data_IF_049417951298
#
_entry.id   IF_049417951298
#
_cell.length_a   1.000
_cell.length_b   1.000
_cell.length_c   1.000
_cell.angle_alpha   90.00
_cell.angle_beta   90.00
_cell.angle_gamma   90.00
#
_symmetry.space_group_name_H-M   'P 1'
#
loop_
_entity.id
_entity.type
_entity.pdbx_description
1 polymer ?
#
# COMPACT_ATOMS: atom_id res chain seq x y z
N UNK A 1 9.92 -0.72 -23.88
CA UNK A 1 10.73 -1.42 -22.38
C UNK A 1 11.53 -2.53 -23.04
N UNK A 2 11.76 -3.09 -23.90
CA UNK A 2 12.74 -4.19 -24.14
C UNK A 2 14.12 -3.58 -24.91
N UNK A 3 13.48 -2.47 -25.92
CA UNK A 3 14.91 -1.79 -26.64
C UNK A 3 16.07 -1.15 -25.71
N UNK A 4 15.97 -1.16 -24.67
CA UNK A 4 16.66 -0.31 -23.85
C UNK A 4 17.55 -1.28 -22.67
N UNK A 5 17.62 -2.61 -23.04
CA UNK A 5 18.56 -4.16 -22.49
C UNK A 5 19.02 -4.24 -23.43
N UNK A 6 20.19 -3.66 -23.76
CA UNK A 6 20.97 -4.60 -24.56
C UNK A 6 22.07 -4.80 -23.98
N UNK A 7 22.41 -6.10 -24.38
CA UNK A 7 23.90 -6.52 -23.79
C UNK A 7 24.96 -6.86 -24.95
N UNK A 8 26.16 -6.59 -24.90
CA UNK A 8 27.28 -6.85 -25.92
C UNK A 8 27.94 -8.24 -25.49
N UNK A 9 28.27 -9.08 -26.25
CA UNK A 9 29.55 -9.68 -25.76
C UNK A 9 30.63 -9.56 -25.15
N UNK A 10 31.33 -10.55 -23.93
CA UNK A 10 31.89 -10.32 -22.85
C UNK A 10 31.73 -10.36 -21.56
N UNK A 11 32.88 -10.06 -20.91
CA UNK A 11 32.68 -10.37 -19.17
C UNK A 11 31.67 -9.75 -18.30
N UNK A 12 30.69 -10.26 -17.39
CA UNK A 12 30.11 -9.91 -16.58
C UNK A 12 28.88 -9.04 -16.90
N UNK A 13 28.56 -7.33 -16.60
CA UNK A 13 27.96 -6.36 -17.18
C UNK A 13 28.31 -5.73 -18.49
N UNK A 14 29.19 -6.25 -19.58
CA UNK A 14 29.93 -6.17 -20.27
C UNK A 14 28.60 -5.21 -21.61
N UNK A 15 29.00 -4.28 -22.72
CA UNK A 15 28.03 -3.33 -23.03
C UNK A 15 26.23 -3.52 -22.53
N UNK A 16 26.27 -3.72 -21.09
CA UNK A 16 24.99 -3.63 -20.82
C UNK A 16 24.26 -2.21 -20.86
N UNK A 17 23.25 -1.72 -21.77
CA UNK A 17 22.47 -0.11 -21.82
C UNK A 17 21.64 -0.48 -20.74
N UNK A 18 21.26 -0.24 -19.60
CA UNK A 18 20.16 -0.35 -18.68
C UNK A 18 19.75 0.95 -18.56
N UNK A 19 18.23 0.90 -17.92
CA UNK A 19 17.65 1.87 -17.05
C UNK A 19 16.42 1.62 -16.23
N UNK A 20 16.49 1.96 -15.11
CA UNK A 20 15.01 1.51 -14.33
C UNK A 20 13.71 1.19 -14.79
N UNK A 21 13.67 0.03 -14.24
CA UNK A 21 12.89 -0.33 -14.89
C UNK A 21 11.72 -0.26 -14.33
N UNK A 22 10.33 0.54 -14.19
CA UNK A 22 9.39 0.47 -13.00
C UNK A 22 8.52 -0.38 -13.52
N UNK A 23 7.68 -0.95 -12.00
CA UNK A 23 6.64 -2.05 -11.69
C UNK A 23 5.23 -1.44 -12.49
N UNK A 24 4.57 -1.69 -12.25
CA UNK A 24 2.79 -1.18 -12.68
C UNK A 24 2.43 0.48 -11.89
N UNK A 25 3.11 0.66 -10.53
CA UNK A 25 2.98 1.73 -9.87
C UNK A 25 4.12 2.84 -10.36
N UNK A 26 3.04 3.97 -10.87
CA UNK A 26 3.82 5.08 -11.08
C UNK A 26 4.57 5.94 -9.89
N UNK A 27 6.02 5.58 -9.77
CA UNK A 27 6.36 6.48 -8.72
C UNK A 27 7.51 7.44 -9.66
N UNK A 28 7.63 8.60 -8.27
CA UNK A 28 8.91 9.61 -8.91
C UNK A 28 10.11 9.24 -8.97
N UNK A 29 10.85 9.37 -10.00
CA UNK A 29 12.01 8.60 -10.27
C UNK A 29 13.00 9.97 -10.63
N UNK A 30 14.58 9.89 -10.52
CA UNK A 30 15.32 10.44 -11.11
C UNK A 30 16.04 9.70 -12.37
N UNK A 31 15.46 8.89 -13.04
CA UNK A 31 15.88 8.06 -13.79
C UNK A 31 15.58 8.74 -15.31
N UNK A 32 14.30 9.81 -15.14
CA UNK A 32 13.64 10.39 -16.12
C UNK A 32 13.39 11.56 -15.72
N UNK A 33 13.59 13.03 -16.17
CA UNK A 33 12.84 13.78 -15.45
C UNK A 33 12.69 14.90 -16.80
N UNK A 34 11.44 15.55 -16.69
CA UNK A 34 10.64 16.63 -18.05
C UNK A 34 10.60 17.88 -16.83
N UNK A 35 11.40 18.53 -17.74
CA UNK A 35 11.42 20.54 -16.89
C UNK A 35 10.08 20.57 -17.73
N UNK A 36 9.11 21.08 -16.90
CA UNK A 36 7.73 21.56 -17.86
C UNK A 36 7.68 23.09 -18.03
N UNK A 37 8.58 23.42 -17.78
CA UNK A 37 9.12 25.19 -18.49
C UNK A 37 9.34 24.72 -19.58
N UNK A 38 10.26 23.78 -20.16
CA UNK A 38 11.20 24.40 -21.10
C UNK A 38 10.99 23.08 -21.87
N UNK A 39 10.39 22.27 -21.88
CA UNK A 39 10.03 20.54 -22.69
C UNK A 39 11.40 19.88 -22.40
N UNK A 40 12.77 20.31 -21.27
CA UNK A 40 14.03 19.57 -21.71
C UNK A 40 13.55 18.00 -21.04
N UNK A 41 14.17 16.78 -22.10
CA UNK A 41 13.86 15.48 -21.19
C UNK A 41 15.70 15.56 -20.60
N UNK A 42 15.45 14.88 -19.49
CA UNK A 42 16.63 14.21 -18.86
C UNK A 42 16.49 13.17 -18.56
N UNK A 43 17.33 11.73 -18.93
CA UNK A 43 17.15 10.40 -19.42
C UNK A 43 18.76 9.77 -18.07
N UNK A 44 18.61 9.49 -17.49
CA UNK A 44 19.99 8.70 -16.58
C UNK A 44 19.60 6.85 -16.83
N UNK A 45 20.75 6.56 -17.38
CA UNK A 45 20.80 5.23 -18.03
C UNK A 45 22.34 4.84 -17.68
N UNK A 46 22.17 3.77 -17.61
CA UNK A 46 23.78 2.62 -16.59
C UNK A 46 24.21 2.29 -18.05
N UNK A 47 25.62 2.16 -18.16
CA UNK A 47 26.68 1.48 -19.90
C UNK A 47 27.57 0.68 -19.16
N UNK A 48 27.38 -0.14 -19.06
CA UNK A 48 28.39 -1.41 -18.59
C UNK A 48 29.91 -1.24 -19.49
N UNK A 49 30.90 -0.72 -19.30
CA UNK A 49 31.53 -1.23 -20.53
C UNK A 49 32.07 -2.00 -21.16
N UNK A 50 32.27 -2.71 -22.16
CA UNK A 50 32.40 -3.57 -22.58
C UNK A 50 34.05 -4.33 -22.56
N UNK A 51 33.96 -5.24 -22.10
CA UNK A 51 35.53 -5.89 -21.39
C UNK A 51 35.37 -7.36 -22.14
N UNK A 52 36.86 -7.39 -21.72
CA UNK A 52 37.38 -8.93 -22.09
C UNK A 52 38.56 -9.08 -21.02
N UNK A 53 37.94 -9.01 -19.80
CA UNK A 53 38.72 -9.76 -18.30
C UNK A 53 38.53 -7.84 -17.72
N UNK A 54 39.97 -7.65 -17.92
CA UNK A 54 40.72 -6.12 -17.66
C UNK A 54 40.70 -5.51 -19.05
N UNK A 55 40.30 -5.90 -20.05
CA UNK A 55 41.09 -4.95 -20.79
C UNK A 55 39.51 -4.59 -21.55
N UNK A 56 39.46 -2.97 -21.37
CA UNK A 56 38.19 -2.50 -22.19
C UNK A 56 38.39 -2.78 -23.96
N UNK A 57 36.98 -3.41 -24.24
CA UNK A 57 36.91 -3.61 -25.61
C UNK A 57 36.31 -1.94 -26.83
N UNK A 58 37.31 -1.42 -26.76
CA UNK A 58 37.15 0.07 -27.76
C UNK A 58 36.12 0.51 -28.32
N UNK A 59 36.05 -0.76 -29.26
CA UNK A 59 35.29 -1.19 -30.76
C UNK A 59 33.98 -0.74 -30.61
N UNK A 60 33.66 -1.99 -29.26
CA UNK A 60 32.10 -2.18 -28.98
C UNK A 60 31.45 -1.28 -28.36
N UNK A 61 32.52 -0.40 -27.39
CA UNK A 61 32.05 1.10 -26.40
C UNK A 61 31.92 2.05 -27.27
N UNK A 62 32.72 2.22 -28.80
CA UNK A 62 32.26 3.35 -30.00
C UNK A 62 31.38 3.09 -30.32
N UNK A 63 30.55 1.75 -30.74
CA UNK A 63 29.25 1.59 -30.84
C UNK A 63 27.94 1.75 -29.82
N UNK A 64 28.35 1.39 -28.71
CA UNK A 64 27.37 2.28 -27.60
C UNK A 64 27.33 3.73 -27.72
N UNK A 65 28.56 4.04 -27.96
CA UNK A 65 28.36 5.71 -27.80
C UNK A 65 27.82 6.98 -28.90
N UNK A 66 27.97 5.96 -30.26
CA UNK A 66 28.13 6.41 -31.66
C UNK A 66 27.29 5.94 -32.28
N UNK A 67 26.33 4.86 -32.45
CA UNK A 67 25.56 4.45 -32.62
C UNK A 67 24.18 4.00 -31.79
N UNK A 68 24.73 3.09 -30.56
CA UNK A 68 23.32 2.86 -29.62
C UNK A 68 22.50 4.03 -29.17
N UNK A 69 23.22 4.66 -28.62
CA UNK A 69 22.58 5.74 -27.52
C UNK A 69 22.19 6.86 -28.09
N UNK A 70 22.77 7.42 -29.63
CA UNK A 70 21.98 8.22 -30.43
C UNK A 70 20.55 7.34 -31.17
N UNK A 71 20.70 6.06 -31.45
CA UNK A 71 19.66 5.73 -31.77
C UNK A 71 18.17 5.98 -30.95
N UNK A 72 18.67 5.12 -29.67
CA UNK A 72 17.38 5.09 -28.63
C UNK A 72 17.18 7.11 -28.40
N UNK A 73 18.07 7.31 -27.88
CA UNK A 73 17.60 8.82 -27.90
C UNK A 73 16.22 9.53 -28.96
N UNK A 74 17.27 8.83 -30.26
CA UNK A 74 16.36 9.61 -31.41
C UNK A 74 14.68 8.49 -31.41
N UNK A 75 15.00 7.63 -30.99
CA UNK A 75 13.27 6.58 -31.10
C UNK A 75 12.61 7.17 -29.75
N UNK A 76 12.97 7.10 -28.41
CA UNK A 76 12.25 7.16 -27.32
C UNK A 76 12.46 8.51 -26.53
N UNK A 77 13.19 9.13 -27.12
CA UNK A 77 12.86 10.94 -26.11
C UNK A 77 12.87 11.94 -27.46
N UNK A 78 13.11 11.72 -28.67
CA UNK A 78 12.30 12.93 -29.57
C UNK A 78 10.65 12.54 -29.86
N UNK A 79 10.05 13.66 -29.40
CA UNK A 79 8.61 13.71 -29.73
C UNK A 79 7.95 13.30 -30.75
N UNK A 80 8.68 13.42 -31.66
CA UNK A 80 8.25 13.45 -33.35
C UNK A 80 7.94 11.96 -33.83
N UNK A 81 9.11 10.95 -32.81
CA UNK A 81 9.01 9.59 -32.64
C UNK A 81 8.24 8.55 -31.79
N UNK A 82 7.28 9.37 -31.03
CA UNK A 82 6.81 9.30 -29.82
C UNK A 82 5.36 9.04 -30.74
N UNK A 83 4.34 7.44 -30.25
CA UNK A 83 3.11 7.68 -30.48
C UNK A 83 2.59 8.61 -29.72
N UNK A 84 1.90 9.72 -29.96
CA UNK A 84 1.92 11.00 -29.97
C UNK A 84 0.19 10.26 -29.12
N UNK A 85 -0.91 9.37 -29.68
CA UNK A 85 -2.08 9.03 -29.30
C UNK A 85 -1.89 8.34 -27.70
N UNK A 86 -0.83 7.58 -27.47
CA UNK A 86 -0.52 7.00 -26.54
C UNK A 86 0.13 7.97 -25.19
N UNK A 87 0.78 8.95 -25.34
CA UNK A 87 1.35 9.80 -24.72
C UNK A 87 0.06 10.91 -24.00
N UNK A 88 -0.64 11.25 -25.02
CA UNK A 88 -1.99 11.36 -24.43
C UNK A 88 -3.11 11.01 -23.24
N UNK A 89 -3.08 10.00 -23.92
CA UNK A 89 -3.79 8.79 -23.08
C UNK A 89 -3.56 8.64 -21.90
N UNK A 90 -2.00 8.79 -21.84
CA UNK A 90 -1.65 8.35 -20.41
C UNK A 90 -1.56 9.75 -19.66
N UNK A 91 -1.31 11.41 -20.09
CA UNK A 91 -1.95 12.06 -19.70
C UNK A 91 -3.11 12.54 -19.25
N UNK A 92 -4.31 12.11 -19.81
CA UNK A 92 -5.33 11.78 -19.39
C UNK A 92 -5.45 11.52 -18.35
N UNK A 93 -5.21 9.75 -18.44
CA UNK A 93 -5.11 8.72 -17.21
C UNK A 93 -4.77 9.47 -16.12
N UNK A 94 -3.61 10.37 -15.65
CA UNK A 94 -2.81 10.92 -14.90
C UNK A 94 -4.05 12.04 -14.45
N UNK A 95 -4.39 12.74 -15.23
CA UNK A 95 -5.51 13.88 -14.60
C UNK A 95 -6.66 13.10 -13.92
N UNK A 96 -6.72 11.84 -14.67
CA UNK A 96 -8.13 11.14 -13.85
C UNK A 96 -7.78 10.67 -12.76
N UNK A 97 -6.91 10.32 -12.72
CA UNK A 97 -6.25 9.49 -11.49
C UNK A 97 -6.10 10.95 -10.24
N UNK A 98 -5.46 12.15 -10.99
CA UNK A 98 -5.27 13.39 -9.73
C UNK A 98 -7.04 13.69 -9.51
N UNK A 99 -7.97 13.92 -10.03
CA UNK A 99 -9.07 14.33 -10.12
C UNK A 99 -9.73 13.46 -8.41
N UNK A 100 -9.69 12.21 -9.14
CA UNK A 100 -9.93 10.83 -7.97
C UNK A 100 -9.94 11.00 -6.50
N UNK A 101 -8.29 11.65 -6.56
CA UNK A 101 -7.63 12.19 -5.26
C UNK A 101 -8.33 13.09 -4.85
N UNK A 102 -8.47 14.24 -5.42
CA UNK A 102 -9.31 15.62 -5.04
C UNK A 102 -10.55 15.34 -4.58
N UNK A 103 -11.21 14.21 -5.16
CA UNK A 103 -12.45 14.15 -4.72
C UNK A 103 -12.78 13.29 -3.53
N UNK A 104 -11.59 12.40 -3.62
CA UNK A 104 -11.92 11.43 -2.15
C UNK A 104 -11.25 12.40 -0.84
N UNK A 105 -10.37 13.36 -1.16
CA UNK A 105 -10.28 14.69 -0.46
C UNK A 105 -11.16 15.08 0.71
N UNK A 106 -12.14 15.57 -0.76
CA UNK A 106 -13.16 16.85 -0.73
C UNK A 106 -14.19 16.17 0.13
N UNK A 107 -14.87 14.88 -0.06
CA UNK A 107 -16.10 14.06 0.40
C UNK A 107 -14.98 13.40 1.06
N UNK A 108 -14.34 13.42 2.13
CA UNK A 108 -13.90 12.30 3.25
C UNK A 108 -13.43 10.66 2.95
N UNK A 109 -13.40 10.41 1.95
CA UNK A 109 -13.01 9.09 1.69
C UNK A 109 -11.73 9.08 1.59
N UNK A 110 -10.73 7.70 2.81
CA UNK A 110 -9.24 7.31 2.30
C UNK A 110 -9.38 6.38 1.49
N UNK A 111 -10.18 6.07 0.67
CA UNK A 111 -9.92 4.90 -0.96
C UNK A 111 -10.70 5.05 -1.65
N UNK A 112 -10.69 4.58 -2.83
CA UNK A 112 -11.86 4.66 -3.87
C UNK A 112 -11.49 3.53 -5.04
N UNK A 113 -12.30 2.39 -5.26
CA UNK A 113 -11.95 1.11 -6.12
C UNK A 113 -13.31 1.26 -7.00
N UNK A 114 -12.42 1.60 -8.46
CA UNK A 114 -13.68 1.78 -9.45
C UNK A 114 -14.48 -0.07 -9.32
N UNK A 115 -15.29 0.50 -9.99
CA UNK A 115 -16.45 -0.70 -10.51
C UNK A 115 -15.49 -1.48 -12.18
N UNK A 116 -15.24 -2.65 -11.73
CA UNK A 116 -14.64 -3.19 -13.18
C UNK A 116 -13.07 -3.33 -12.76
N UNK A 117 -12.38 -3.31 -11.79
CA UNK A 117 -11.17 -3.56 -11.21
C UNK A 117 -10.69 -4.56 -11.33
N UNK A 118 -9.59 -5.06 -12.00
CA UNK A 118 -9.12 -6.33 -11.51
C UNK A 118 -7.79 -5.86 -10.37
N UNK A 119 -8.25 -6.75 -9.03
CA UNK A 119 -7.67 -6.65 -8.22
C UNK A 119 -6.58 -7.65 -8.21
N UNK A 120 -6.69 -8.71 -8.56
CA UNK A 120 -6.03 -10.21 -8.17
C UNK A 120 -4.86 -9.68 -9.14
N UNK A 121 -3.34 -10.60 -8.43
CA UNK A 121 -2.09 -10.25 -9.47
C UNK A 121 -2.21 -12.37 -9.88
N UNK A 122 -1.54 -12.70 -11.39
CA UNK A 122 -1.08 -13.46 -11.92
C UNK A 122 -0.89 -14.57 -10.65
N UNK A 123 -0.25 -14.36 -9.67
CA UNK A 123 0.50 -15.55 -8.80
C UNK A 123 1.14 -14.25 -7.60
N UNK A 124 1.95 -14.83 -6.66
CA UNK A 124 2.24 -14.29 -5.37
C UNK A 124 3.44 -13.21 -5.78
N UNK A 125 3.90 -13.40 -6.75
CA UNK A 125 5.11 -12.63 -6.94
C UNK A 125 5.50 -11.72 -8.48
N UNK A 126 3.92 -11.92 -9.13
CA UNK A 126 3.79 -11.33 -10.09
C UNK A 126 2.67 -9.66 -10.06
N UNK A 127 3.17 -8.60 -10.84
CA UNK A 127 2.43 -7.97 -10.29
C UNK A 127 1.49 -7.38 -11.60
N UNK A 128 1.44 -8.52 -12.58
CA UNK A 128 0.80 -8.27 -13.67
C UNK A 128 -0.98 -8.71 -13.10
N UNK A 129 -1.49 -8.46 -13.46
CA UNK A 129 -2.81 -8.54 -13.99
C UNK A 129 -3.36 -9.84 -14.16
N UNK A 130 -4.54 -10.78 -13.25
CA UNK A 130 -5.08 -12.13 -13.15
C UNK A 130 -5.67 -12.11 -14.71
N UNK A 131 -5.66 -12.71 -15.66
CA UNK A 131 -6.44 -12.92 -16.75
C UNK A 131 -8.33 -13.15 -16.67
N UNK A 132 -8.28 -13.65 -15.95
CA UNK A 132 -9.51 -14.53 -15.58
C UNK A 132 -9.82 -14.37 -13.98
N UNK A 133 -9.93 -12.83 -13.91
CA UNK A 133 -10.21 -12.36 -12.36
C UNK A 133 -11.88 -12.04 -12.33
N UNK A 134 -12.67 -12.37 -11.25
CA UNK A 134 -13.54 -11.58 -11.00
C UNK A 134 -13.55 -9.93 -10.94
N UNK A 135 -13.90 -9.32 -11.55
CA UNK A 135 -13.86 -7.97 -11.62
C UNK A 135 -14.53 -7.63 -10.55
N UNK A 136 -13.81 -6.51 -9.72
CA UNK A 136 -14.43 -5.64 -8.50
C UNK A 136 -15.71 -4.82 -8.90
N UNK A 137 -17.00 -5.12 -8.13
CA UNK A 137 -18.09 -4.29 -8.31
C UNK A 137 -18.09 -4.10 -6.47
N UNK A 138 -18.59 -2.94 -6.01
CA UNK A 138 -19.07 -1.78 -5.10
C UNK A 138 -20.23 -2.33 -4.44
N UNK A 139 -20.37 -2.35 -3.25
CA UNK A 139 -21.52 -3.05 -2.68
C UNK A 139 -22.55 -1.47 -3.00
N UNK A 140 -23.81 -1.46 -2.77
CA UNK A 140 -24.55 -0.51 -3.27
C UNK A 140 -24.69 0.56 -2.23
N UNK A 141 -24.70 0.70 -1.14
CA UNK A 141 -24.64 1.11 0.37
C UNK A 141 -22.86 2.44 0.25
N UNK A 142 -22.25 2.06 -0.14
CA UNK A 142 -20.99 2.29 -0.62
C UNK A 142 -20.66 3.03 -2.03
N UNK A 143 -21.53 2.78 -3.06
CA UNK A 143 -21.27 3.19 -3.98
C UNK A 143 -21.23 5.00 -4.42
N UNK A 144 -20.53 5.25 -4.96
CA UNK A 144 -20.31 6.47 -5.36
C UNK A 144 -19.41 6.75 -6.87
N UNK A 145 -20.20 8.32 -7.62
CA UNK A 145 -19.87 8.24 -9.14
C UNK A 145 -19.65 10.04 -8.88
N UNK A 146 -18.68 9.66 -9.76
CA UNK A 146 -18.05 10.89 -9.86
C UNK A 146 -18.04 11.28 -11.48
N UNK A 147 -18.03 12.09 -12.14
CA UNK A 147 -17.44 12.45 -13.29
C UNK A 147 -16.32 12.79 -13.36
N UNK A 148 -15.32 11.98 -14.43
CA UNK A 148 -14.05 11.74 -14.96
C UNK A 148 -13.87 13.43 -15.77
N UNK A 149 -12.82 14.10 -15.86
CA UNK A 149 -12.29 14.88 -16.90
C UNK A 149 -12.30 14.15 -18.16
N UNK A 150 -11.46 13.20 -18.10
CA UNK A 150 -10.89 12.17 -19.89
C UNK A 150 -12.23 11.12 -19.75
N UNK A 151 -12.16 10.85 -18.88
CA UNK A 151 -12.83 9.01 -18.91
C UNK A 151 -14.42 9.17 -18.73
N UNK A 152 -15.20 10.20 -18.66
CA UNK A 152 -16.67 10.44 -17.67
C UNK A 152 -16.90 9.88 -16.80
N UNK A 153 -18.05 9.45 -17.03
CA UNK A 153 -18.68 8.86 -15.35
C UNK A 153 -17.94 7.34 -14.83
N UNK A 154 -17.45 7.35 -13.66
CA UNK A 154 -17.02 6.62 -12.84
C UNK A 154 -18.00 6.21 -11.97
N UNK A 155 -18.18 4.89 -11.45
CA UNK A 155 -19.09 4.28 -10.37
C UNK A 155 -17.75 3.26 -9.66
N UNK A 156 -17.85 3.73 -8.06
CA UNK A 156 -16.87 2.43 -7.43
C UNK A 156 -17.63 2.46 -5.63
N UNK A 157 -16.46 1.96 -5.26
CA UNK A 157 -16.65 1.98 -3.86
C UNK A 157 -15.64 2.70 -2.98
N UNK A 158 -16.45 3.89 -2.38
CA UNK A 158 -16.25 4.49 -1.48
C UNK A 158 -15.64 4.14 -0.27
N UNK A 159 -14.64 4.27 0.90
CA UNK A 159 -14.42 4.06 1.93
C UNK A 159 -14.09 5.35 2.77
N UNK A 160 -14.61 5.49 3.68
CA UNK A 160 -15.24 6.79 4.62
C UNK A 160 -13.73 6.82 5.61
N UNK A 161 -13.40 7.77 6.30
CA UNK A 161 -12.18 8.06 6.92
C UNK A 161 -13.10 7.38 8.23
N UNK A 162 -12.35 6.79 9.56
CA UNK A 162 -12.52 5.78 10.33
C UNK A 162 -12.05 4.97 10.53
N UNK A 163 -12.83 3.65 11.27
CA UNK A 163 -12.42 2.19 11.46
C UNK A 163 -13.12 1.28 10.22
N UNK A 164 -12.25 1.01 9.34
CA UNK A 164 -12.93 -0.13 8.80
C UNK A 164 -12.64 -1.43 8.69
N UNK A 165 -13.16 -2.33 9.03
CA UNK A 165 -13.37 -4.01 9.05
C UNK A 165 -13.59 -4.52 8.11
N UNK A 166 -12.54 -5.60 7.55
CA UNK A 166 -12.51 -6.60 6.35
C UNK A 166 -12.62 -7.83 7.18
N UNK A 167 -13.81 -8.31 6.56
CA UNK A 167 -13.72 -9.66 7.41
C UNK A 167 -14.52 -10.87 6.25
N UNK A 168 -14.51 -12.34 6.54
CA UNK A 168 -14.50 -13.37 5.53
C UNK A 168 -13.62 -14.31 5.87
N UNK A 169 -14.29 -15.65 5.58
CA UNK A 169 -13.28 -16.74 5.08
C UNK A 169 -12.30 -16.63 4.66
N UNK A 170 -11.41 -17.44 4.77
CA UNK A 170 -10.17 -17.90 4.03
C UNK A 170 -10.40 -18.00 2.32
N UNK A 171 -9.41 -17.34 1.66
CA UNK A 171 -9.63 -17.20 -0.29
C UNK A 171 -10.69 -16.60 -0.69
N UNK A 172 -11.51 -15.57 0.16
CA UNK A 172 -12.65 -15.12 -0.33
C UNK A 172 -11.81 -13.82 -0.78
N UNK A 173 -10.38 -13.06 -0.49
CA UNK A 173 -10.05 -12.26 -0.71
C UNK A 173 -9.49 -10.86 -0.36
N UNK A 174 -9.80 -10.68 1.08
CA UNK A 174 -9.49 -10.25 2.30
C UNK A 174 -8.23 -9.66 1.37
N UNK A 175 -7.15 -10.27 1.80
CA UNK A 175 -5.46 -9.90 1.38
C UNK A 175 -5.26 -9.32 0.27
N UNK A 176 -5.83 -9.85 -0.76
CA UNK A 176 -5.94 -9.51 -1.97
C UNK A 176 -6.54 -7.83 -2.32
N UNK A 177 -7.83 -7.84 -1.80
CA UNK A 177 -8.38 -6.21 -1.21
C UNK A 177 -7.39 -5.26 -0.31
N UNK A 178 -6.81 -5.67 0.61
CA UNK A 178 -5.35 -5.14 1.34
C UNK A 178 -4.69 -4.55 0.58
N UNK A 179 -3.97 -5.49 0.28
CA UNK A 179 -2.63 -5.48 -1.01
C UNK A 179 -2.92 -4.42 -2.37
N UNK A 180 -4.18 -4.54 -2.30
CA UNK A 180 -4.39 -3.43 -3.45
C UNK A 180 -4.69 -1.98 -3.01
N UNK A 181 -5.39 -2.15 -1.77
CA UNK A 181 -5.62 -0.66 -1.03
C UNK A 181 -3.47 -0.03 -1.09
N UNK A 182 -2.90 -1.27 -0.22
CA UNK A 182 -1.63 -0.75 0.25
C UNK A 182 -0.54 -0.53 -1.31
N UNK A 183 -1.00 -0.72 -2.19
CA UNK A 183 -0.55 -0.26 -3.63
C UNK A 183 -1.05 0.72 -4.55
N UNK A 184 -2.43 1.16 -3.93
CA UNK A 184 -3.07 2.12 -4.12
C UNK A 184 -2.54 3.86 -3.88
N UNK A 185 -1.78 3.53 -2.76
CA UNK A 185 -0.93 5.04 -2.44
C UNK A 185 -0.23 5.67 -3.57
N UNK A 186 0.17 5.30 -4.49
CA UNK A 186 0.52 5.07 -5.64
C UNK A 186 -0.17 4.99 -7.05
N UNK A 187 -0.56 6.12 -8.09
CA UNK A 187 -0.81 5.85 -9.20
C UNK A 187 -0.53 4.86 -9.92
N UNK A 188 -1.46 3.81 -10.86
CA UNK A 188 -1.21 2.84 -11.69
C UNK A 188 -0.93 3.26 -13.10
N UNK A 189 -0.65 2.80 -14.00
CA UNK A 189 -0.14 2.53 -15.05
C UNK A 189 -1.71 1.53 -16.25
N UNK A 190 -2.02 2.51 -17.27
CA UNK A 190 -3.01 1.97 -18.20
C UNK A 190 -2.79 0.28 -18.01
N UNK A 191 -4.04 -0.05 -18.02
CA UNK A 191 -3.94 -1.63 -18.43
C UNK A 191 -3.70 -2.62 -17.21
N UNK A 192 -3.29 -1.84 -16.44
CA UNK A 192 -3.07 -2.90 -14.72
C UNK A 192 -4.28 -3.31 -13.67
N UNK A 193 -4.86 -3.05 -14.34
CA UNK A 193 -6.61 -3.33 -13.86
C UNK A 193 -6.95 -2.43 -12.26
N UNK A 194 -6.13 -1.62 -12.08
CA UNK A 194 -5.95 -0.92 -10.93
C UNK A 194 -5.81 1.00 -10.68
N UNK A 195 -5.90 1.69 -11.47
CA UNK A 195 -5.78 2.72 -12.76
C UNK A 195 -6.63 3.45 -11.93
N UNK A 196 -8.12 2.86 -11.62
CA UNK A 196 -8.68 3.73 -11.18
C UNK A 196 -9.12 3.38 -9.72
N UNK A 197 -7.93 3.02 -9.03
CA UNK A 197 -7.70 2.19 -7.63
C UNK A 197 -6.94 3.17 -6.92
N UNK A 198 -7.86 4.54 -6.05
CA UNK A 198 -6.56 5.19 -4.94
C UNK A 198 -6.75 4.92 -3.74
N UNK A 199 -5.76 5.05 -3.35
CA UNK A 199 -5.90 5.25 -1.57
C UNK A 199 -5.28 6.53 -1.12
N UNK A 200 -5.33 7.05 -0.29
CA UNK A 200 -4.77 7.96 0.90
C UNK A 200 -3.29 7.96 1.18
N UNK A 201 -2.51 8.97 0.42
CA UNK A 201 -1.22 8.83 0.17
C UNK A 201 0.09 8.65 1.29
N UNK A 202 -0.60 9.26 2.85
CA UNK A 202 0.07 8.75 3.89
C UNK A 202 -0.63 7.48 3.88
N UNK A 203 -1.17 6.42 3.91
CA UNK A 203 -1.26 5.36 4.38
C UNK A 203 -0.35 4.79 4.74
N UNK A 204 -0.18 4.05 5.41
CA UNK A 204 1.14 2.89 6.07
C UNK A 204 0.48 1.70 6.22
N UNK A 205 1.04 0.47 5.85
CA UNK A 205 1.00 -0.81 6.63
C UNK A 205 1.59 -1.06 7.59
N UNK A 206 0.94 -1.73 8.68
CA UNK A 206 1.04 -2.46 9.73
C UNK A 206 1.77 -2.84 10.13
N UNK A 207 2.85 -4.06 10.66
CA UNK A 207 2.84 -5.89 10.94
C UNK A 207 3.94 -5.65 12.52
N UNK A 208 3.71 -6.79 12.62
CA UNK A 208 4.62 -7.25 13.60
C UNK A 208 5.52 -7.34 12.74
N UNK A 209 7.41 -7.09 13.69
CA UNK A 209 8.75 -7.93 13.11
C UNK A 209 9.31 -8.22 13.84
N UNK A 210 9.32 -9.38 14.53
CA UNK A 210 10.35 -9.66 15.50
C UNK A 210 12.08 -9.33 14.94
N UNK A 211 12.52 -9.75 15.98
CA UNK A 211 14.40 -8.87 15.99
C UNK A 211 14.34 -7.43 14.99
N UNK A 212 13.40 -6.62 14.75
CA UNK A 212 13.42 -5.19 14.62
C UNK A 212 14.15 -4.55 15.72
N UNK A 213 15.38 -3.67 15.28
CA UNK A 213 15.80 -2.70 16.29
C UNK A 213 14.78 -1.60 16.45
N UNK A 214 14.44 -0.95 17.84
CA UNK A 214 13.92 0.24 18.32
C UNK A 214 14.98 1.41 18.52
N UNK A 215 14.94 2.33 18.27
CA UNK A 215 15.73 3.59 18.91
C UNK A 215 14.80 4.96 19.47
N UNK A 216 15.07 5.06 20.78
CA UNK A 216 14.54 6.19 21.28
C UNK A 216 12.99 6.11 21.09
N UNK A 217 12.15 5.48 21.10
CA UNK A 217 10.68 5.70 20.43
C UNK A 217 9.99 5.82 22.10
N UNK A 218 9.20 6.81 22.08
CA UNK A 218 7.72 6.31 23.10
C UNK A 218 6.60 5.49 22.52
N UNK A 219 6.94 4.13 23.13
CA UNK A 219 6.24 3.26 23.03
C UNK A 219 5.13 2.86 24.23
N UNK A 220 4.59 4.14 25.19
CA UNK A 220 4.34 3.99 26.34
C UNK A 220 2.56 4.14 26.07
N UNK A 221 2.16 4.09 24.91
CA UNK A 221 0.14 4.29 24.09
C UNK A 221 0.51 3.24 23.89
N UNK A 222 0.99 1.94 24.04
CA UNK A 222 0.99 0.95 23.58
C UNK A 222 1.36 -0.51 24.85
N UNK A 223 2.70 0.10 25.25
CA UNK A 223 3.69 -0.76 26.23
C UNK A 223 3.50 0.17 27.88
N UNK A 224 3.58 -0.38 28.83
CA UNK A 224 4.15 0.33 29.93
C UNK A 224 4.18 -0.78 30.84
N UNK A 225 4.51 -0.51 31.72
CA UNK A 225 5.22 -1.14 33.43
C UNK A 225 5.93 -2.46 32.95
N UNK A 226 6.71 -2.22 32.29
CA UNK A 226 7.61 -3.61 31.64
C UNK A 226 8.31 -4.19 32.71
N UNK A 227 8.22 -5.43 33.08
CA UNK A 227 8.72 -6.12 34.38
C UNK A 227 9.78 -5.66 34.45
N UNK A 228 10.75 -5.48 33.11
CA UNK A 228 12.76 -5.39 33.29
C UNK A 228 12.55 -3.80 33.63
N UNK A 229 11.51 -2.97 34.00
CA UNK A 229 11.78 -1.71 34.73
C UNK A 229 11.95 -0.57 33.74
N UNK A 230 12.25 -1.01 32.07
CA UNK A 230 12.87 0.01 30.99
C UNK A 230 11.53 0.76 31.07
N UNK A 231 12.02 2.11 30.13
CA UNK A 231 11.30 2.72 30.44
C UNK A 231 10.58 2.87 29.41
N UNK A 232 9.29 2.85 28.77
CA UNK A 232 8.58 2.95 27.44
C UNK A 232 8.20 4.11 27.02
N UNK A 233 8.44 5.24 27.58
CA UNK A 233 8.73 6.80 26.99
C UNK A 233 9.90 7.01 26.05
N UNK A 234 10.92 6.67 26.36
CA UNK A 234 12.11 6.84 25.64
C UNK A 234 12.88 4.91 25.51
N UNK A 235 12.01 4.31 24.85
CA UNK A 235 12.38 2.82 24.53
C UNK A 235 13.34 2.63 23.40
N UNK A 236 14.46 1.86 23.61
CA UNK A 236 15.65 1.30 22.62
C UNK A 236 15.66 -0.58 22.95
N UNK A 237 15.52 -0.68 21.79
CA UNK A 237 16.19 -2.57 22.01
C UNK A 237 16.73 -2.25 20.28
N UNK A 238 17.97 -3.60 20.62
CA UNK A 238 18.26 -4.21 19.25
C UNK A 238 17.44 -5.14 18.55
N UNK A 239 16.66 -6.04 19.50
CA UNK A 239 15.92 -7.59 18.88
C UNK A 239 14.61 -7.03 20.16
N UNK A 240 13.85 -6.70 18.95
CA UNK A 240 12.04 -6.00 19.36
C UNK A 240 11.62 -7.37 19.31
N UNK A 241 10.04 -7.58 20.62
CA UNK A 241 9.23 -9.00 20.08
C UNK A 241 8.39 -8.50 18.96
N UNK A 242 7.89 -8.48 18.60
CA UNK A 242 6.78 -8.79 17.73
C UNK A 242 5.68 -7.60 18.08
N UNK A 243 4.97 -7.94 19.24
CA UNK A 243 4.09 -6.77 20.04
C UNK A 243 4.76 -5.61 19.96
N UNK A 244 6.27 -5.19 20.61
CA UNK A 244 6.81 -4.25 21.10
C UNK A 244 7.18 -3.62 19.60
N UNK A 245 7.92 -4.51 18.23
CA UNK A 245 7.93 -3.83 16.87
C UNK A 245 6.63 -3.40 16.65
N UNK A 246 5.20 -3.83 16.66
CA UNK A 246 4.27 -3.41 16.05
C UNK A 246 3.96 -1.82 16.42
N UNK A 247 4.09 -1.73 17.89
CA UNK A 247 3.67 -0.67 18.57
C UNK A 247 4.70 0.42 18.47
N UNK A 248 6.08 -0.02 18.26
CA UNK A 248 6.78 1.13 17.56
C UNK A 248 6.47 1.36 15.92
N UNK A 249 6.19 0.78 15.10
CA UNK A 249 5.93 0.75 13.92
C UNK A 249 4.10 1.82 13.86
N UNK A 250 3.39 1.48 14.95
CA UNK A 250 2.04 2.63 14.99
C UNK A 250 2.75 3.76 14.99
N UNK A 251 3.21 4.16 16.36
CA UNK A 251 3.97 5.18 16.98
C UNK A 251 4.77 6.00 15.98
N UNK A 252 5.65 5.61 15.13
CA UNK A 252 6.50 5.87 13.92
C UNK A 252 5.57 6.37 12.76
N UNK A 253 4.55 5.59 12.74
CA UNK A 253 3.93 5.82 11.51
C UNK A 253 3.10 7.06 11.49
N UNK A 254 2.35 7.27 12.94
CA UNK A 254 1.38 8.44 13.22
C UNK A 254 2.10 9.67 13.59
N UNK A 255 3.64 9.82 14.00
CA UNK A 255 4.64 10.62 14.28
C UNK A 255 5.30 11.17 13.07
N UNK A 256 5.33 10.19 12.02
CA UNK A 256 5.19 10.38 10.17
C UNK A 256 4.22 11.15 9.47
N UNK A 257 2.90 11.69 10.40
CA UNK A 257 2.14 12.32 9.59
C UNK A 257 1.04 10.55 9.03
N UNK A 258 1.07 10.00 9.22
CA UNK A 258 0.32 9.06 8.59
C UNK A 258 -1.36 9.08 9.00
N UNK A 259 -2.18 9.14 7.50
CA UNK A 259 -3.48 9.48 7.90
C UNK A 259 -4.35 8.40 7.76
N UNK A 260 -3.84 6.88 7.48
CA UNK A 260 -4.38 5.91 7.41
C UNK A 260 -3.83 4.39 7.82
N UNK A 261 -4.21 3.63 8.82
CA UNK A 261 -3.26 2.47 9.15
C UNK A 261 -3.63 1.26 8.32
N UNK A 262 -3.08 0.57 7.75
CA UNK A 262 -3.43 -0.91 6.66
C UNK A 262 -2.97 -1.76 7.93
N UNK A 263 -3.50 -2.60 8.75
CA UNK A 263 -3.57 -3.81 9.28
C UNK A 263 -4.15 -5.29 8.93
N UNK A 264 -3.30 -6.33 8.76
CA UNK A 264 -3.76 -7.86 8.60
C UNK A 264 -3.45 -8.48 9.86
N UNK A 265 -4.73 -9.19 10.23
CA UNK A 265 -4.51 -9.91 11.22
C UNK A 265 -3.54 -11.09 11.22
N UNK A 266 -3.19 -11.65 9.99
CA UNK A 266 -1.92 -12.73 10.20
C UNK A 266 -0.71 -12.25 10.24
N UNK A 267 -0.57 -10.85 9.87
CA UNK A 267 0.81 -10.32 10.08
C UNK A 267 1.28 -9.70 11.66
N UNK A 268 0.06 -9.45 12.16
CA UNK A 268 0.28 -8.64 13.77
C UNK A 268 0.32 -9.51 14.88
N UNK A 269 0.73 -9.19 15.43
CA UNK A 269 0.95 -9.80 16.78
C UNK A 269 0.10 -9.78 17.54
N UNK A 270 -0.36 -11.57 17.89
CA UNK A 270 -2.12 -11.43 18.53
C UNK A 270 -2.51 -10.96 19.83
N UNK A 271 -1.11 -10.76 20.56
CA UNK A 271 -1.59 -9.72 21.93
C UNK A 271 -1.19 -8.48 22.09
N UNK A 272 -1.21 -8.31 21.06
CA UNK A 272 -0.91 -6.42 19.89
C UNK A 272 -2.53 -6.09 20.23
N UNK A 273 -2.52 -7.04 18.74
CA UNK A 273 -4.42 -6.73 18.43
C UNK A 273 -5.12 -7.03 19.62
N UNK A 274 -5.68 -8.12 20.11
CA UNK A 274 -6.16 -8.29 21.14
C UNK A 274 -5.88 -8.81 22.23
N UNK A 275 -7.09 -8.93 23.69
CA UNK A 275 -6.50 -10.09 24.50
C UNK A 275 -7.70 -10.47 25.03
N UNK A 276 -7.73 -11.96 24.56
CA UNK A 276 -9.01 -13.00 24.96
C UNK A 276 -9.76 -12.73 26.50
N UNK A 277 -10.64 -12.46 26.70
CA UNK A 277 -11.24 -12.69 28.12
C UNK A 277 -11.05 -13.76 28.62
N UNK A 278 -10.22 -14.95 28.63
CA UNK A 278 -10.06 -15.91 29.95
C UNK A 278 -8.53 -15.63 30.10
N UNK A 279 -7.68 -15.19 29.37
CA UNK A 279 -6.49 -14.70 29.42
C UNK A 279 -6.65 -13.44 30.56
N UNK A 280 -7.22 -12.09 30.25
CA UNK A 280 -7.96 -10.96 31.04
C UNK A 280 -7.79 -11.40 32.40
N UNK A 281 -8.65 -12.20 32.88
CA UNK A 281 -9.08 -13.01 34.12
C UNK A 281 -8.04 -13.69 34.99
N UNK A 282 -7.37 -14.56 33.93
CA UNK A 282 -6.48 -15.43 34.58
C UNK A 282 -4.66 -14.83 34.75
N UNK A 283 -4.34 -13.53 34.12
CA UNK A 283 -3.40 -12.86 34.30
C UNK A 283 -4.17 -11.10 34.50
N UNK A 284 -3.65 -10.72 36.13
CA UNK A 284 -4.67 -9.42 36.18
C UNK A 284 -3.97 -8.24 35.37
N UNK A 285 -4.70 -7.43 35.62
CA UNK A 285 -4.58 -6.03 34.30
C UNK A 285 -2.97 -5.30 34.66
N UNK A 286 -2.99 -5.17 35.82
CA UNK A 286 -1.72 -4.62 36.39
C UNK A 286 -0.54 -5.54 35.92
N UNK A 287 -0.43 -6.26 35.78
CA UNK A 287 0.63 -7.40 34.98
C UNK A 287 0.92 -7.50 33.80
N UNK A 288 -0.27 -7.26 33.02
CA UNK A 288 0.21 -7.15 31.47
C UNK A 288 0.37 -5.69 31.02
N UNK A 289 1.92 -5.40 30.82
CA UNK A 289 2.73 -4.14 30.13
C UNK A 289 1.70 -3.81 28.71
N UNK A 290 0.91 -4.75 27.91
CA UNK A 290 0.42 -4.43 26.91
C UNK A 290 -1.01 -4.24 26.62
N UNK A 291 -0.87 -2.78 25.93
CA UNK A 291 -2.40 -2.19 26.03
C UNK A 291 -3.15 -2.60 24.31
N UNK A 292 -3.87 -3.46 24.11
CA UNK A 292 -4.10 -3.84 23.41
C UNK A 292 -4.53 -2.79 22.12
N UNK A 293 -4.05 -2.96 20.57
CA UNK A 293 -4.84 -2.31 19.65
C UNK A 293 -6.20 -1.83 19.78
N UNK A 294 -7.13 -2.84 19.55
CA UNK A 294 -9.09 -2.73 19.93
C UNK A 294 -8.77 -1.29 20.85
N UNK A 295 -7.92 -1.39 22.32
CA UNK A 295 -8.64 -0.10 22.75
C UNK A 295 -8.55 1.40 22.65
N UNK A 296 -7.52 1.29 21.66
CA UNK A 296 -6.64 2.70 21.41
C UNK A 296 -6.98 2.96 19.88
N UNK A 297 -7.28 2.01 18.80
CA UNK A 297 -7.90 2.07 17.74
C UNK A 297 -9.17 3.33 17.26
N UNK A 298 -9.59 3.57 18.16
CA UNK A 298 -11.10 4.87 18.28
C UNK A 298 -10.21 6.15 18.94
N UNK A 299 -9.53 6.32 19.55
CA UNK A 299 -8.70 7.27 20.25
C UNK A 299 -7.67 7.61 18.77
N UNK A 300 -6.85 6.85 18.15
CA UNK A 300 -6.29 7.03 17.20
C UNK A 300 -7.10 7.69 15.87
N UNK A 301 -8.13 7.65 15.96
CA UNK A 301 -9.02 8.27 14.91
C UNK A 301 -9.58 9.31 15.47
N UNK A 302 -10.45 9.65 16.72
CA UNK A 302 -11.21 11.12 17.50
C UNK A 302 -9.86 11.95 17.60
N UNK A 303 -8.51 11.43 18.35
CA UNK A 303 -8.22 12.66 18.82
C UNK A 303 -6.54 12.96 17.84
N UNK A 304 -6.08 11.98 16.56
CA UNK A 304 -5.82 12.41 15.67
C UNK A 304 -6.08 12.25 14.29
N UNK A 305 -7.10 12.06 14.08
CA UNK A 305 -7.79 11.89 13.03
C UNK A 305 -6.91 10.35 12.22
N UNK A 306 -6.74 9.58 12.48
CA UNK A 306 -5.72 8.49 11.63
C UNK A 306 -7.06 7.41 11.41
N UNK A 307 -7.30 7.06 10.64
CA UNK A 307 -8.26 6.03 10.34
C UNK A 307 -7.55 4.62 9.89
N UNK A 308 -8.51 3.73 10.13
CA UNK A 308 -7.96 2.54 9.92
C UNK A 308 -8.40 1.28 9.40
N UNK A 309 -7.85 0.68 8.24
CA UNK A 309 -8.20 -0.76 7.42
C UNK A 309 -7.69 -1.63 8.12
N UNK A 310 -8.78 -2.27 9.24
CA UNK A 310 -8.22 -3.62 9.21
C UNK A 310 -8.30 -5.01 8.55
N UNK A 311 -7.92 -5.95 8.36
CA UNK A 311 -8.35 -7.17 8.00
C UNK A 311 -8.81 -8.59 9.55
N UNK A 312 -9.96 -8.91 9.38
CA UNK A 312 -9.78 -9.64 10.77
C UNK A 312 -10.36 -11.00 9.97
N UNK A 313 -9.54 -12.22 10.33
CA UNK A 313 -9.95 -13.79 10.11
C UNK A 313 -10.75 -14.58 10.94
N UNK A 314 -10.40 -14.16 12.34
CA UNK A 314 -11.04 -15.05 13.75
C UNK A 314 -11.14 -14.02 14.28
N UNK A 315 -11.23 -13.02 14.64
CA UNK A 315 -11.38 -12.17 16.11
C UNK A 315 -12.46 -11.10 15.21
N UNK A 316 -13.64 -11.61 16.43
CA UNK A 316 -15.14 -10.67 16.64
C UNK A 316 -15.20 -9.74 17.13
N UNK A 317 -14.16 -9.54 18.33
CA UNK A 317 -14.33 -8.30 18.78
C UNK A 317 -14.30 -7.04 18.19
N UNK A 318 -13.63 -6.44 17.30
CA UNK A 318 -13.37 -5.16 16.07
C UNK A 318 -14.73 -5.29 15.76
N UNK A 319 -15.64 -6.07 15.68
CA UNK A 319 -17.11 -5.52 15.03
C UNK A 319 -17.97 -4.79 16.07
N UNK A 320 -17.60 -3.80 17.68
CA UNK A 320 -18.22 -3.62 18.22
C UNK A 320 -17.39 -2.01 18.00
N UNK A 321 -16.18 -1.96 17.42
CA UNK A 321 -15.30 -0.66 17.29
C UNK A 321 -15.78 0.06 15.82
N UNK A 322 -16.14 -1.03 15.15
CA UNK A 322 -15.79 -0.67 13.51
C UNK A 322 -16.73 0.09 12.98
N UNK A 323 -16.63 1.46 12.04
CA UNK A 323 -17.64 2.52 11.41
C UNK A 323 -18.39 1.63 10.90
N UNK A 324 -17.54 0.65 9.47
CA UNK A 324 -17.65 0.12 8.35
C UNK A 324 -17.32 -1.05 8.70
N UNK A 325 -17.93 -2.06 8.06
CA UNK A 325 -17.97 -3.81 8.56
C UNK A 325 -18.12 -4.38 6.42
N UNK A 326 -16.91 -4.87 5.91
CA UNK A 326 -17.41 -5.46 4.96
C UNK A 326 -17.01 -6.68 5.00
N UNK A 327 -17.94 -7.83 4.40
CA UNK A 327 -18.13 -9.17 4.08
C UNK A 327 -17.22 -9.36 2.77
N UNK A 328 -15.89 -10.13 2.67
CA UNK A 328 -15.64 -10.38 1.67
C UNK A 328 -16.31 -12.11 0.92
N UNK A 329 -16.89 -12.30 0.10
CA UNK A 329 -17.03 -13.63 -0.36
C UNK A 329 -17.06 -14.03 -2.07
N UNK A 330 -16.18 -14.78 -2.28
CA UNK A 330 -15.78 -15.02 -3.20
C UNK A 330 -16.14 -13.58 -4.19
N UNK A 331 -14.45 -13.01 -3.70
CA UNK A 331 -13.73 -11.59 -4.24
C UNK A 331 -14.62 -10.51 -4.20
N UNK A 332 -15.90 -11.02 -4.01
CA UNK A 332 -17.21 -9.34 -4.02
C UNK A 332 -17.04 -8.93 -2.41
N UNK A 333 -17.13 -7.47 -2.47
CA UNK A 333 -17.31 -7.04 -0.83
C UNK A 333 -19.16 -7.10 -0.89
N UNK A 334 -19.22 -7.10 0.31
CA UNK A 334 -20.58 -6.77 1.17
C UNK A 334 -20.52 -5.68 2.49
N UNK A 335 -21.13 -5.03 2.14
CA UNK A 335 -21.54 -3.89 3.78
C UNK A 335 -22.71 -4.74 4.38
N UNK A 336 -21.82 -5.17 5.84
CA UNK A 336 -22.32 -5.58 6.90
C UNK A 336 -22.78 -5.20 7.99
N UNK A 337 -22.17 -3.97 8.21
CA UNK A 337 -22.01 -3.47 9.58
C UNK A 337 -23.57 -3.38 9.94
N UNK A 338 -24.53 -2.94 9.78
CA UNK A 338 -25.64 -3.13 10.49
C UNK A 338 -26.04 -4.36 11.08
N UNK A 339 -25.67 -5.58 10.16
CA UNK A 339 -25.77 -6.79 10.85
C UNK A 339 -25.04 -7.05 11.47
N UNK A 340 -23.55 -6.66 11.30
CA UNK A 340 -22.49 -7.23 12.37
C UNK A 340 -22.87 -6.80 13.45
N UNK A 341 -22.97 -5.80 13.99
CA UNK A 341 -23.07 -4.75 14.85
C UNK A 341 -24.59 -5.43 15.73
N UNK A 342 -25.45 -5.61 15.15
CA UNK A 342 -26.71 -6.40 15.97
C UNK A 342 -26.31 -7.65 16.39
N UNK A 343 -25.58 -8.50 15.11
CA UNK A 343 -24.75 -9.93 16.03
C UNK A 343 -23.98 -9.10 17.10
N UNK A 344 -23.07 -8.69 17.04
CA UNK A 344 -22.43 -8.37 18.25
C UNK A 344 -22.94 -8.22 19.66
N UNK A 345 -24.02 -7.27 19.61
CA UNK A 345 -25.04 -6.85 20.71
C UNK A 345 -25.08 -8.32 21.67
N UNK A 346 -25.50 -9.66 20.93
CA UNK A 346 -25.35 -10.73 22.36
C UNK A 346 -24.49 -11.38 22.75
N UNK A 347 -22.85 -10.52 21.91
CA UNK A 347 -21.71 -11.64 22.46
C UNK A 347 -21.16 -9.88 23.09
N UNK A 348 -21.53 -9.41 24.15
CA UNK A 348 -20.65 -7.90 24.44
C UNK A 348 -19.44 -8.25 25.10
N UNK A 349 -18.82 -7.19 24.86
CA UNK A 349 -17.30 -7.17 25.34
C UNK A 349 -17.34 -6.91 26.98
N UNK A 350 -16.68 -7.31 27.83
CA UNK A 350 -16.87 -6.60 29.26
C UNK A 350 -16.01 -5.50 29.41
N UNK A 351 -16.22 -4.91 30.32
CA UNK A 351 -15.87 -3.25 30.00
C UNK A 351 -14.27 -3.15 30.36
N UNK A 352 -13.50 -4.24 30.77
CA UNK A 352 -11.79 -4.74 30.57
C UNK A 352 -11.46 -4.48 29.36
N UNK A 353 -11.93 -5.05 28.26
CA UNK A 353 -11.38 -5.86 27.09
C UNK A 353 -11.58 -3.98 26.08
N UNK A 354 -12.57 -2.74 26.22
CA UNK A 354 -12.63 -1.41 25.85
C UNK A 354 -11.42 -0.08 26.20
#
# INVERSE_FOLDING_TARGET
>A
SEPFNFKAKGSGKSGLIAVSRPGQEIVERSACHINAKNGELTVRMSVGFPANGRSINARELGKIFFRFIPEIVHHACCYANIDAQKLQRAADLADDQRYIREQMAEEGYIAFIANGSVLPRENGVSQRPMKKAVPFASPESMEVTWNLPHKGMIQGMGIKKGVTLIVGGGYHGKSTLLQTLERAVYPHIAGDGREYVAMEQSAVKIRSEDGRSIYHKDISPFIRNLPTGRDTTDFSSEDASGSTSQAANVVEAVENGAGVLLIDEDTSATNFMIRDELMEKVVAAGEEPIIPFIKRVKGLYEQKQVSTILVAGSCGAFFHIADTILQMESYRPKEITQFAKETAKAYPLNDTSM
#
